data_IF_963125350498
#
_entry.id   IF_963125350498
#
_cell.length_a   1.000
_cell.length_b   1.000
_cell.length_c   1.000
_cell.angle_alpha   90.00
_cell.angle_beta   90.00
_cell.angle_gamma   90.00
#
_symmetry.space_group_name_H-M   'P 1'
#
loop_
_entity.id
_entity.type
_entity.pdbx_description
1 polymer ?
#
# COMPACT_ATOMS: atom_id res chain seq x y z
N UNK A 1 29.02 -1.24 -6.20
CA UNK A 1 28.61 -0.46 -4.68
C UNK A 1 27.65 0.87 -5.31
N UNK A 2 26.34 0.58 -5.47
CA UNK A 2 25.16 1.61 -5.50
C UNK A 2 25.19 2.03 -4.55
N UNK A 3 25.95 3.58 -3.92
CA UNK A 3 25.22 4.26 -2.56
C UNK A 3 23.41 4.50 -2.73
N UNK A 4 22.93 4.11 -2.11
CA UNK A 4 21.69 4.43 -1.41
C UNK A 4 21.40 5.64 -1.61
N UNK A 5 20.90 6.39 -2.57
CA UNK A 5 20.71 7.63 -2.96
C UNK A 5 19.69 8.29 -1.67
N UNK A 6 19.96 8.80 -0.45
CA UNK A 6 19.73 9.58 0.90
C UNK A 6 18.80 10.56 0.22
N UNK A 7 17.77 10.36 0.04
CA UNK A 7 16.35 11.77 -0.68
C UNK A 7 16.43 12.42 0.21
N UNK A 8 16.28 12.49 1.91
CA UNK A 8 16.45 13.08 3.03
C UNK A 8 17.44 12.96 3.73
N UNK A 9 18.03 14.53 3.89
CA UNK A 9 19.27 14.10 4.54
C UNK A 9 18.54 15.65 5.62
N UNK A 10 18.47 14.66 7.19
CA UNK A 10 18.56 15.33 8.09
C UNK A 10 19.17 15.80 9.31
N UNK A 11 19.59 16.72 10.09
CA UNK A 11 20.83 17.35 10.96
C UNK A 11 19.85 18.37 12.12
N UNK A 12 19.74 17.78 13.32
CA UNK A 12 19.60 18.67 14.49
C UNK A 12 20.82 19.10 15.12
N UNK A 13 20.95 20.34 15.47
CA UNK A 13 22.22 20.50 16.57
C UNK A 13 21.58 21.73 17.84
N UNK A 14 21.93 21.17 18.77
CA UNK A 14 21.82 21.68 19.90
C UNK A 14 22.98 22.25 20.83
N UNK A 15 22.72 23.33 21.44
CA UNK A 15 23.86 24.28 22.21
C UNK A 15 23.13 24.43 23.43
N UNK A 16 23.44 23.91 24.64
CA UNK A 16 23.25 24.01 25.72
C UNK A 16 24.13 24.96 27.01
N UNK A 17 23.60 25.96 27.75
CA UNK A 17 24.62 26.22 28.76
C UNK A 17 23.61 25.98 30.12
N UNK A 18 24.28 25.09 30.72
CA UNK A 18 24.03 24.70 32.04
C UNK A 18 24.97 25.28 33.26
N UNK A 19 24.32 25.67 34.48
CA UNK A 19 24.90 26.51 35.93
C UNK A 19 24.22 26.16 36.56
N UNK A 20 25.16 25.48 37.50
CA UNK A 20 24.62 25.09 38.54
C UNK A 20 23.15 23.75 38.77
N UNK A 21 23.97 22.92 37.88
CA UNK A 21 23.02 21.52 37.24
C UNK A 21 21.03 22.19 36.97
N UNK A 22 21.34 23.33 36.64
CA UNK A 22 19.89 24.19 35.84
C UNK A 22 20.43 24.42 34.18
N UNK A 23 19.65 24.09 33.72
CA UNK A 23 19.06 24.71 32.63
C UNK A 23 19.04 25.77 31.74
N UNK A 24 19.94 26.84 31.60
CA UNK A 24 19.61 28.50 31.61
C UNK A 24 19.86 28.66 30.20
N UNK A 25 19.71 28.42 28.97
CA UNK A 25 19.57 28.31 27.35
C UNK A 25 19.46 27.23 27.11
N UNK A 26 18.56 26.88 26.59
CA UNK A 26 19.40 26.11 24.76
C UNK A 26 18.81 26.77 23.42
N UNK A 27 19.62 26.12 22.25
CA UNK A 27 18.90 26.94 21.38
C UNK A 27 19.45 25.51 20.44
N UNK A 28 18.38 25.43 19.39
CA UNK A 28 18.68 24.49 18.86
C UNK A 28 18.67 24.78 17.13
N UNK A 29 18.89 24.15 16.36
CA UNK A 29 18.68 23.98 15.11
C UNK A 29 18.66 22.94 14.19
N UNK A 30 17.68 22.77 13.75
CA UNK A 30 17.02 21.67 12.57
C UNK A 30 17.25 21.95 11.09
N UNK A 31 17.55 21.20 10.42
CA UNK A 31 17.41 21.26 8.96
C UNK A 31 17.24 19.70 8.07
N UNK A 32 16.06 19.97 7.37
CA UNK A 32 15.42 18.80 6.71
C UNK A 32 15.81 19.08 5.35
N UNK A 33 16.41 18.48 4.52
CA UNK A 33 17.10 18.86 2.80
C UNK A 33 16.27 17.74 2.26
N UNK A 34 15.64 17.72 1.42
CA UNK A 34 15.03 16.92 0.41
C UNK A 34 15.63 16.98 -0.79
N UNK A 35 16.52 16.06 -1.64
CA UNK A 35 17.12 16.15 -2.37
C UNK A 35 16.07 15.42 -3.76
N UNK A 36 15.42 15.56 -4.47
CA UNK A 36 14.85 14.65 -5.74
C UNK A 36 16.16 14.30 -6.89
N UNK A 37 16.71 15.30 -6.99
CA UNK A 37 17.69 14.87 -8.39
C UNK A 37 19.24 15.46 -7.95
N UNK A 38 20.03 14.43 -8.02
CA UNK A 38 21.01 15.42 -7.20
C UNK A 38 21.78 16.03 -8.25
N UNK A 39 21.66 16.28 -9.34
CA UNK A 39 22.21 16.65 -10.61
C UNK A 39 21.86 18.14 -10.98
N UNK A 40 20.73 18.83 -10.67
CA UNK A 40 19.88 19.57 -10.73
C UNK A 40 19.42 20.91 -9.86
N UNK A 41 20.68 20.61 -8.79
CA UNK A 41 19.91 21.97 -7.61
C UNK A 41 18.37 21.94 -6.88
N UNK A 42 17.76 21.02 -7.53
CA UNK A 42 16.10 21.01 -7.10
C UNK A 42 15.96 20.16 -6.09
N UNK A 43 15.86 20.93 -4.74
CA UNK A 43 15.35 20.43 -3.62
C UNK A 43 14.55 21.09 -2.97
N UNK A 44 14.27 21.10 -1.53
CA UNK A 44 13.55 21.74 -0.54
C UNK A 44 14.30 21.63 0.90
N UNK A 45 14.79 22.70 1.18
CA UNK A 45 14.83 22.79 2.86
C UNK A 45 14.21 23.88 3.65
N UNK A 46 14.02 22.80 5.06
CA UNK A 46 12.95 22.86 5.46
C UNK A 46 13.80 23.43 7.02
N UNK A 47 14.15 24.59 7.84
CA UNK A 47 15.14 25.00 9.09
C UNK A 47 14.10 25.43 9.60
N UNK A 48 14.26 24.32 11.15
CA UNK A 48 13.22 24.85 12.22
C UNK A 48 14.58 25.82 13.19
N UNK A 49 14.24 26.57 14.15
CA UNK A 49 15.24 27.17 14.74
C UNK A 49 14.44 27.32 16.67
N UNK A 50 15.09 26.74 17.14
CA UNK A 50 13.88 26.79 18.74
C UNK A 50 15.04 27.55 19.83
N UNK A 51 14.52 28.09 20.74
CA UNK A 51 15.33 28.98 21.52
C UNK A 51 14.39 28.64 23.27
N UNK A 52 15.31 27.79 24.19
CA UNK A 52 14.80 28.26 25.67
C UNK A 52 15.55 28.48 26.81
N UNK A 53 14.65 29.73 26.91
CA UNK A 53 15.58 30.41 28.30
C UNK A 53 15.33 30.78 29.72
N UNK A 54 15.57 30.16 29.97
CA UNK A 54 15.18 30.40 32.20
C UNK A 54 15.74 32.12 32.09
N UNK A 55 14.38 32.69 32.72
CA UNK A 55 14.57 34.07 32.69
C UNK A 55 14.57 33.91 34.36
N UNK A 56 13.47 33.32 35.04
CA UNK A 56 13.53 33.17 36.28
C UNK A 56 12.97 32.14 37.25
N UNK A 57 13.57 31.93 38.30
CA UNK A 57 13.65 30.40 38.92
C UNK A 57 12.49 31.24 40.02
N UNK A 58 11.50 30.38 40.38
CA UNK A 58 10.26 30.65 41.63
C UNK A 58 10.32 29.81 42.68
N UNK A 59 9.96 29.45 43.80
CA UNK A 59 10.81 29.09 45.31
C UNK A 59 9.43 28.30 45.21
N UNK A 60 8.02 28.81 44.89
CA UNK A 60 6.69 28.33 45.45
C UNK A 60 5.66 28.61 44.24
N UNK A 61 5.13 27.43 43.72
CA UNK A 61 4.05 27.28 43.02
C UNK A 61 3.35 26.31 43.83
N UNK A 62 2.04 27.19 44.36
CA UNK A 62 0.84 26.60 44.47
C UNK A 62 0.04 25.84 43.45
N UNK A 63 0.70 24.70 43.58
CA UNK A 63 -0.10 23.54 42.10
C UNK A 63 -1.28 22.61 43.07
N UNK A 64 -2.15 23.30 42.25
CA UNK A 64 -3.11 22.22 42.77
C UNK A 64 -3.08 20.86 41.90
N UNK A 65 -2.97 19.83 42.68
CA UNK A 65 -2.55 18.84 41.97
C UNK A 65 -3.94 18.45 40.55
N UNK A 66 -3.48 18.52 39.12
CA UNK A 66 -4.67 18.41 38.40
C UNK A 66 -4.84 16.83 38.36
N UNK A 67 -6.21 16.69 38.91
CA UNK A 67 -6.84 15.22 39.01
C UNK A 67 -6.66 14.56 37.33
N UNK A 68 -5.54 14.00 37.36
CA UNK A 68 -4.78 13.02 35.83
C UNK A 68 -5.87 11.89 35.94
N UNK A 69 -6.98 11.82 35.76
CA UNK A 69 -7.42 10.30 35.18
C UNK A 69 -7.40 9.90 33.56
N UNK A 70 -7.12 10.87 33.17
CA UNK A 70 -7.20 10.99 32.02
C UNK A 70 -5.43 11.40 30.74
N UNK A 71 -4.49 11.03 31.74
CA UNK A 71 -3.27 11.57 30.95
C UNK A 71 -2.69 9.83 31.60
N UNK A 72 -2.11 9.82 30.33
CA UNK A 72 -1.28 8.96 30.13
C UNK A 72 0.52 9.25 29.89
N UNK A 73 1.31 8.57 30.39
CA UNK A 73 2.97 8.85 30.15
C UNK A 73 2.96 7.66 28.99
N UNK A 74 3.85 8.83 28.20
CA UNK A 74 4.49 8.18 27.12
C UNK A 74 5.97 8.57 26.47
N UNK A 75 6.66 8.24 25.69
CA UNK A 75 7.88 8.53 24.92
C UNK A 75 7.78 9.86 24.76
N UNK A 76 9.38 10.67 24.82
CA UNK A 76 9.38 11.63 24.52
C UNK A 76 9.35 11.77 22.43
N UNK A 77 9.05 10.95 21.66
CA UNK A 77 9.41 10.61 20.22
C UNK A 77 7.59 11.23 19.85
N UNK A 78 7.99 11.77 19.07
CA UNK A 78 6.56 12.93 17.98
C UNK A 78 5.09 11.29 18.07
N UNK A 79 4.45 11.78 18.29
CA UNK A 79 3.50 11.07 18.13
C UNK A 79 2.68 12.10 17.42
N UNK A 80 1.77 11.31 16.33
CA UNK A 80 1.29 12.12 15.40
C UNK A 80 0.16 11.99 15.99
N UNK A 81 -0.17 13.05 15.76
CA UNK A 81 -2.28 13.15 16.26
C UNK A 81 -2.81 12.69 15.09
N UNK A 82 -3.49 12.21 15.17
CA UNK A 82 -4.38 11.55 13.72
C UNK A 82 -5.52 13.01 13.94
N UNK A 83 -5.38 13.64 13.77
CA UNK A 83 -6.85 14.48 13.50
C UNK A 83 -8.10 14.10 12.79
N UNK A 84 -8.96 13.67 13.15
CA UNK A 84 -9.82 12.90 12.40
C UNK A 84 -10.35 13.78 11.78
N UNK A 85 -10.24 14.73 10.53
CA UNK A 85 -10.99 15.69 10.00
C UNK A 85 -12.47 14.48 9.37
N UNK A 86 -13.35 15.34 10.20
CA UNK A 86 -14.82 14.35 9.76
C UNK A 86 -15.30 15.05 8.45
N UNK A 87 -15.11 14.41 7.11
CA UNK A 87 -15.44 14.45 6.46
C UNK A 87 -16.89 14.07 5.87
N UNK A 88 -17.40 14.63 5.29
CA UNK A 88 -19.45 14.46 4.90
C UNK A 88 -19.21 14.00 3.58
N UNK A 89 -20.32 12.88 3.16
CA UNK A 89 -20.42 12.18 1.87
C UNK A 89 -20.79 13.61 0.90
N UNK A 90 -21.67 14.93 1.44
CA UNK A 90 -22.13 15.51 0.90
C UNK A 90 -21.29 16.98 0.45
N UNK A 91 -19.90 17.10 0.76
CA UNK A 91 -18.62 18.02 0.84
C UNK A 91 -18.35 16.75 -0.51
N UNK A 92 -17.65 15.96 -0.20
CA UNK A 92 -17.22 14.88 -1.89
C UNK A 92 -18.04 15.05 -2.86
N UNK A 93 -19.69 14.68 -2.91
CA UNK A 93 -20.77 14.96 -3.57
C UNK A 93 -20.49 16.56 -4.56
N UNK A 94 -20.15 17.44 -3.65
CA UNK A 94 -19.74 18.77 -4.43
C UNK A 94 -18.75 18.62 -4.91
N UNK A 95 -17.29 18.13 -4.69
CA UNK A 95 -16.17 17.75 -5.37
C UNK A 95 -16.44 17.00 -6.75
N UNK A 96 -17.03 16.13 -6.71
CA UNK A 96 -17.68 15.63 -7.90
C UNK A 96 -18.52 16.23 -8.66
N UNK A 97 -19.25 17.07 -8.45
CA UNK A 97 -20.28 17.62 -8.86
C UNK A 97 -19.27 18.67 -10.26
N UNK A 98 -18.24 19.28 -9.43
CA UNK A 98 -17.60 20.45 -9.51
C UNK A 98 -16.50 19.79 -10.63
N UNK A 99 -15.85 18.55 -10.84
CA UNK A 99 -15.22 17.81 -11.68
C UNK A 99 -15.66 17.51 -13.20
N UNK A 100 -17.23 17.36 -12.98
CA UNK A 100 -18.22 17.03 -14.05
C UNK A 100 -18.31 18.74 -14.87
N UNK A 101 -18.50 19.83 -14.32
CA UNK A 101 -18.47 20.79 -14.69
C UNK A 101 -17.38 21.31 -15.53
N UNK A 102 -15.85 21.23 -14.98
CA UNK A 102 -14.67 21.06 -15.37
C UNK A 102 -14.71 20.77 -16.62
N UNK A 103 -13.37 22.00 -17.22
CA UNK A 103 -13.13 21.10 -18.90
C UNK A 103 -11.76 20.22 -18.40
N UNK A 104 -12.05 19.59 -19.37
CA UNK A 104 -11.16 18.26 -19.14
C UNK A 104 -9.52 18.89 -19.58
N UNK A 105 -8.87 18.45 -18.95
CA UNK A 105 -7.07 18.62 -18.81
C UNK A 105 -6.80 19.79 -18.29
N UNK A 106 -7.53 20.83 -17.43
CA UNK A 106 -6.91 21.59 -17.09
C UNK A 106 -5.86 21.27 -15.34
N UNK A 107 -5.16 22.46 -14.84
CA UNK A 107 -4.53 22.35 -13.48
C UNK A 107 -5.43 22.56 -12.32
N UNK A 108 -6.52 23.27 -12.57
CA UNK A 108 -7.62 23.10 -11.89
C UNK A 108 -8.25 21.63 -11.70
N UNK A 109 -8.80 21.21 -12.60
CA UNK A 109 -9.64 19.64 -12.91
C UNK A 109 -8.78 18.70 -12.20
N UNK A 110 -7.37 18.87 -12.99
CA UNK A 110 -6.10 18.31 -11.86
C UNK A 110 -6.41 18.06 -10.19
N UNK A 111 -5.98 19.84 -9.91
CA UNK A 111 -6.27 20.01 -8.03
C UNK A 111 -7.50 19.42 -7.57
N UNK A 112 -8.73 19.37 -8.34
CA UNK A 112 -9.92 19.08 -7.82
C UNK A 112 -10.08 17.55 -8.00
N UNK A 113 -9.43 17.00 -8.83
CA UNK A 113 -9.49 15.27 -8.59
C UNK A 113 -8.30 15.23 -7.31
N UNK A 114 -7.19 15.71 -7.35
CA UNK A 114 -6.43 15.19 -6.37
C UNK A 114 -7.00 15.64 -4.63
N UNK A 115 -8.12 16.80 -4.42
CA UNK A 115 -9.28 17.12 -3.56
C UNK A 115 -9.87 15.61 -3.25
N UNK A 116 -10.85 15.29 -4.20
CA UNK A 116 -11.86 14.39 -4.71
C UNK A 116 -10.98 12.82 -3.58
N UNK A 117 -9.85 12.77 -4.50
CA UNK A 117 -8.68 11.68 -3.81
C UNK A 117 -8.15 11.64 -2.48
N UNK A 118 -7.96 12.91 -1.81
CA UNK A 118 -8.02 13.29 -0.05
C UNK A 118 -8.87 13.31 0.60
N UNK A 119 -10.07 13.40 0.02
CA UNK A 119 -11.50 13.36 0.48
C UNK A 119 -12.26 12.10 0.81
N UNK A 120 -11.90 11.41 -0.29
CA UNK A 120 -11.92 9.51 0.12
C UNK A 120 -11.50 9.34 0.82
N UNK A 121 -10.03 9.74 0.96
CA UNK A 121 -9.30 8.85 2.21
C UNK A 121 -9.90 8.69 3.64
N UNK A 122 -10.76 9.71 3.64
CA UNK A 122 -11.04 10.23 5.30
C UNK A 122 -12.12 9.70 5.35
N UNK A 123 -13.33 9.25 3.94
CA UNK A 123 -14.38 8.17 4.48
C UNK A 123 -14.45 6.92 5.04
N UNK A 124 -15.90 6.72 5.84
CA UNK A 124 -16.03 5.20 6.37
C UNK A 124 -16.71 4.77 4.83
N UNK A 125 -16.74 3.20 4.95
CA UNK A 125 -17.38 2.30 4.01
C UNK A 125 -18.70 2.68 3.96
N UNK A 126 -19.70 3.08 4.84
CA UNK A 126 -20.77 3.15 4.94
C UNK A 126 -20.97 4.64 3.78
N UNK A 127 -20.10 5.85 4.56
CA UNK A 127 -19.70 6.82 3.73
C UNK A 127 -19.31 6.86 2.27
N UNK A 128 -18.95 5.77 2.13
CA UNK A 128 -18.21 5.47 0.47
C UNK A 128 -19.82 4.94 -0.43
N UNK A 129 -19.95 4.12 0.18
CA UNK A 129 -21.34 3.52 0.02
C UNK A 129 -22.36 4.73 -0.48
N UNK A 130 -22.66 5.44 0.45
CA UNK A 130 -23.12 6.20 0.55
C UNK A 130 -23.01 7.24 -0.65
N UNK A 131 -22.03 7.85 -1.06
CA UNK A 131 -21.51 8.75 -2.09
C UNK A 131 -21.63 7.76 -2.83
N UNK A 132 -21.24 6.75 -3.26
CA UNK A 132 -21.45 5.81 -4.65
C UNK A 132 -23.21 5.90 -4.94
N UNK A 133 -24.11 5.45 -3.82
CA UNK A 133 -25.47 5.71 -4.62
C UNK A 133 -25.86 7.16 -4.88
N UNK A 134 -25.22 7.39 -4.41
CA UNK A 134 -26.14 9.76 -4.91
C UNK A 134 -24.87 9.77 -6.13
N UNK A 135 -23.76 9.76 -6.51
CA UNK A 135 -22.92 10.47 -7.40
C UNK A 135 -21.98 9.07 -8.07
N UNK A 136 -21.70 8.30 -8.29
CA UNK A 136 -21.52 7.23 -9.33
C UNK A 136 -22.24 7.73 -10.95
N UNK A 137 -22.42 8.74 -11.84
CA UNK A 137 -23.20 9.23 -12.39
C UNK A 137 -22.16 9.59 -13.51
N UNK A 138 -22.14 9.42 -14.54
CA UNK A 138 -21.24 9.73 -15.66
C UNK A 138 -21.60 11.35 -16.13
N UNK A 139 -20.79 11.90 -16.18
CA UNK A 139 -20.18 13.51 -16.72
C UNK A 139 -20.91 13.42 -18.34
N UNK A 140 -21.10 14.49 -18.40
CA UNK A 140 -21.57 14.80 -20.38
C UNK A 140 -20.76 14.41 -21.57
N UNK A 141 -19.30 13.74 -21.08
CA UNK A 141 -18.03 13.31 -21.96
C UNK A 141 -18.22 12.09 -21.21
N UNK A 142 -18.62 10.94 -20.70
CA UNK A 142 -18.73 9.78 -20.05
C UNK A 142 -17.27 9.60 -18.76
N UNK A 143 -17.14 10.39 -18.68
CA UNK A 143 -16.00 11.08 -17.76
C UNK A 143 -17.08 10.47 -16.34
N UNK A 144 -16.12 9.71 -15.50
CA UNK A 144 -16.48 9.02 -14.29
C UNK A 144 -15.59 9.15 -13.05
N UNK A 145 -15.63 10.55 -12.47
CA UNK A 145 -14.46 11.27 -11.87
C UNK A 145 -14.36 10.74 -10.39
N UNK A 146 -15.52 9.93 -9.64
CA UNK A 146 -15.81 9.01 -8.72
C UNK A 146 -15.18 7.61 -8.90
N UNK A 147 -15.23 6.79 -10.11
CA UNK A 147 -14.62 5.73 -10.41
C UNK A 147 -13.00 6.05 -10.52
N UNK A 148 -12.79 6.99 -11.16
CA UNK A 148 -11.33 7.23 -11.73
C UNK A 148 -10.49 7.29 -10.42
N UNK A 149 -10.87 7.92 -9.75
CA UNK A 149 -10.70 8.42 -8.35
C UNK A 149 -10.72 7.22 -7.22
N UNK A 150 -11.39 5.84 -7.10
CA UNK A 150 -11.10 4.98 -5.93
C UNK A 150 -9.41 4.87 -6.19
N UNK A 151 -8.93 4.22 -7.32
CA UNK A 151 -8.09 3.18 -7.47
C UNK A 151 -6.79 4.24 -6.89
N UNK A 152 -6.71 5.42 -6.62
CA UNK A 152 -5.84 6.39 -5.95
C UNK A 152 -6.46 6.98 -4.14
N UNK A 153 -7.21 6.19 -3.58
CA UNK A 153 -7.59 6.85 -2.61
C UNK A 153 -7.11 5.53 -1.84
N UNK A 154 -6.37 4.08 -1.98
CA UNK A 154 -5.68 3.47 -1.49
C UNK A 154 -5.81 3.18 0.04
N UNK A 155 -7.23 3.32 0.46
CA UNK A 155 -7.25 2.85 1.97
C UNK A 155 -8.51 1.47 2.08
N UNK A 156 -8.46 0.93 3.00
CA UNK A 156 -9.15 -0.59 3.08
C UNK A 156 -10.71 -0.45 2.86
N UNK A 157 -11.00 0.76 3.09
CA UNK A 157 -12.89 0.80 3.01
C UNK A 157 -12.86 1.47 1.32
N UNK A 158 -11.60 1.72 0.61
CA UNK A 158 -11.86 1.88 -0.84
C UNK A 158 -11.55 0.83 -1.26
N UNK A 159 -10.50 -0.08 -0.62
CA UNK A 159 -10.64 -1.12 -1.49
C UNK A 159 -11.65 -2.14 -1.78
N UNK A 160 -12.66 -2.24 -0.37
CA UNK A 160 -13.87 -2.78 -0.11
C UNK A 160 -14.61 -2.79 -0.77
N UNK A 161 -14.99 -1.35 -1.05
CA UNK A 161 -15.82 -0.72 -1.76
C UNK A 161 -15.06 -1.27 -3.35
N UNK A 162 -14.48 -0.98 -3.86
CA UNK A 162 -14.00 -1.68 -5.44
C UNK A 162 -14.17 -2.73 -5.48
N UNK A 163 -13.81 -3.65 -4.41
CA UNK A 163 -13.91 -5.48 -4.56
C UNK A 163 -16.02 -5.22 -4.52
N UNK A 164 -16.48 -4.87 -3.89
CA UNK A 164 -17.99 -4.69 -3.81
C UNK A 164 -18.60 -4.65 -5.45
N UNK A 165 -17.96 -3.57 -5.93
CA UNK A 165 -18.45 -2.92 -7.30
C UNK A 165 -18.14 -3.89 -8.31
N UNK A 166 -16.97 -4.49 -8.09
CA UNK A 166 -16.41 -5.58 -9.22
C UNK A 166 -17.16 -6.95 -9.22
N UNK A 167 -17.57 -7.16 -7.66
CA UNK A 167 -18.74 -8.83 -7.80
C UNK A 167 -20.09 -7.98 -7.90
N UNK A 168 -20.42 -7.13 -7.68
CA UNK A 168 -22.29 -6.46 -8.36
C UNK A 168 -22.25 -6.42 -9.79
N UNK A 169 -20.89 -6.00 -10.40
CA UNK A 169 -20.76 -6.02 -12.15
C UNK A 169 -21.02 -4.45 -12.22
N UNK A 170 -20.99 -3.60 -11.05
CA UNK A 170 -21.87 -1.84 -11.33
C UNK A 170 -20.47 -1.36 -12.47
N UNK A 171 -19.62 -1.68 -12.49
CA UNK A 171 -18.45 -1.39 -13.37
C UNK A 171 -17.99 -1.81 -14.82
N UNK A 172 -17.67 -1.06 -15.68
CA UNK A 172 -17.41 -1.62 -16.31
C UNK A 172 -15.96 -2.18 -16.86
N UNK A 173 -15.85 -2.90 -17.63
CA UNK A 173 -14.30 -3.97 -17.85
C UNK A 173 -13.15 -3.61 -17.72
N UNK A 174 -12.64 -2.56 -18.76
CA UNK A 174 -11.83 -1.65 -18.55
C UNK A 174 -11.61 -1.00 -17.46
N UNK A 175 -12.42 -0.62 -16.81
CA UNK A 175 -12.08 0.15 -15.15
C UNK A 175 -12.07 -0.50 -14.11
N UNK A 176 -12.98 -2.19 -13.95
CA UNK A 176 -11.96 -3.19 -13.62
C UNK A 176 -10.97 -4.03 -13.80
N UNK A 177 -10.50 -3.61 -14.84
CA UNK A 177 -8.62 -3.74 -14.87
C UNK A 177 -7.79 -2.83 -14.27
N UNK A 178 -8.51 -1.69 -14.49
CA UNK A 178 -7.65 -0.23 -13.69
C UNK A 178 -7.97 -0.17 -12.36
N UNK A 179 -8.96 -1.36 -11.86
CA UNK A 179 -8.85 -1.14 -9.78
C UNK A 179 -7.76 -2.60 -9.68
N UNK A 180 -8.05 -3.32 -10.52
CA UNK A 180 -7.02 -4.47 -10.15
C UNK A 180 -5.38 -4.37 -10.52
N UNK A 181 -4.93 -3.10 -11.51
CA UNK A 181 -4.08 -2.50 -11.61
C UNK A 181 -3.37 -1.91 -10.66
N UNK A 182 -4.49 -1.19 -10.02
CA UNK A 182 -3.91 -0.44 -8.53
C UNK A 182 -3.77 -0.57 -7.35
N UNK A 183 -4.31 -2.04 -7.33
CA UNK A 183 -3.60 -2.73 -6.14
C UNK A 183 -2.33 -3.03 -5.45
N UNK A 184 -1.61 -2.92 -6.91
CA UNK A 184 -0.16 -3.06 -6.53
C UNK A 184 0.77 -1.48 -6.24
N UNK A 185 -0.29 -0.49 -6.08
CA UNK A 185 0.18 0.63 -5.92
C UNK A 185 -0.05 1.43 -4.32
N UNK A 186 -0.83 0.72 -4.10
CA UNK A 186 -0.96 0.64 -2.86
C UNK A 186 0.23 0.68 -1.42
N UNK A 187 0.00 2.11 -0.76
CA UNK A 187 1.54 2.34 -0.39
C UNK A 187 1.72 1.77 1.08
N UNK A 188 0.24 1.24 1.83
CA UNK A 188 0.68 0.53 3.27
C UNK A 188 -0.34 -0.41 2.81
N UNK A 189 -0.23 -1.78 2.41
CA UNK A 189 -1.45 -2.81 2.43
C UNK A 189 -1.31 -3.11 3.66
N UNK A 190 -2.79 -3.43 4.35
CA UNK A 190 -3.34 -4.62 5.32
C UNK A 190 -3.79 -5.63 4.88
N UNK A 191 -3.45 -6.40 6.27
CA UNK A 191 -4.00 -7.57 6.21
C UNK A 191 -5.76 -8.15 5.63
N UNK A 192 -6.37 -6.88 6.47
CA UNK A 192 -8.02 -6.49 5.94
C UNK A 192 -8.20 -6.51 4.22
N UNK A 193 -7.02 -5.90 3.96
CA UNK A 193 -7.65 -5.88 2.06
C UNK A 193 -7.14 -6.62 1.43
N UNK A 194 -6.14 -8.01 1.76
CA UNK A 194 -5.90 -9.07 0.96
C UNK A 194 -7.08 -10.13 1.11
N UNK A 195 -7.36 -10.29 2.39
CA UNK A 195 -8.17 -10.91 3.08
C UNK A 195 -9.98 -10.63 2.17
N UNK A 196 -10.24 -9.31 2.15
CA UNK A 196 -11.55 -8.74 1.63
C UNK A 196 -11.60 -8.73 -0.30
N UNK A 197 -9.83 -9.40 -0.77
CA UNK A 197 -10.07 -9.18 -1.90
C UNK A 197 -9.69 -11.11 -2.20
N UNK A 198 -9.07 -11.64 -1.84
CA UNK A 198 -9.28 -12.96 -1.78
C UNK A 198 -10.20 -14.23 -2.19
N UNK A 199 -11.49 -14.04 -2.48
CA UNK A 199 -12.81 -14.50 -3.07
C UNK A 199 -12.30 -14.18 -4.17
N UNK A 200 -12.03 -12.64 -4.85
CA UNK A 200 -11.88 -12.49 -6.34
C UNK A 200 -11.00 -13.41 -6.78
N UNK A 201 -9.76 -14.29 -6.57
CA UNK A 201 -9.46 -15.73 -7.17
C UNK A 201 -10.31 -16.34 -7.36
N UNK A 202 -11.28 -16.65 -6.55
CA UNK A 202 -11.95 -17.95 -6.72
C UNK A 202 -13.44 -17.68 -8.48
N UNK A 203 -13.22 -16.60 -8.15
CA UNK A 203 -14.74 -16.17 -9.29
C UNK A 203 -14.01 -17.02 -10.40
N UNK A 204 -15.26 -17.70 -11.09
CA UNK A 204 -14.97 -17.83 -12.50
C UNK A 204 -14.77 -16.83 -13.54
N UNK A 205 -14.54 -15.61 -13.06
CA UNK A 205 -14.39 -14.44 -14.04
C UNK A 205 -13.15 -13.58 -13.33
N UNK A 206 -12.20 -14.74 -12.87
CA UNK A 206 -11.17 -13.78 -12.40
C UNK A 206 -9.93 -13.06 -13.05
N UNK A 207 -9.70 -12.77 -13.65
CA UNK A 207 -9.13 -12.03 -15.45
C UNK A 207 -7.47 -12.31 -14.88
N UNK A 208 -7.06 -11.73 -15.68
CA UNK A 208 -5.07 -12.15 -15.16
C UNK A 208 -4.60 -10.73 -14.47
N UNK A 209 -5.30 -9.89 -14.57
CA UNK A 209 -5.05 -8.38 -13.71
C UNK A 209 -6.10 -9.07 -12.14
N UNK A 210 -6.67 -9.90 -12.09
CA UNK A 210 -7.25 -9.62 -10.45
C UNK A 210 -5.67 -10.71 -9.94
N UNK A 211 -5.56 -11.79 -10.43
CA UNK A 211 -4.14 -12.63 -10.05
C UNK A 211 -2.99 -12.23 -9.99
N UNK A 212 -2.59 -11.14 -10.82
CA UNK A 212 -1.34 -10.42 -10.62
C UNK A 212 -1.60 -9.12 -9.54
N UNK A 213 -2.73 -8.33 -9.85
CA UNK A 213 -3.00 -7.14 -8.46
C UNK A 213 -3.17 -7.25 -7.42
N UNK A 214 -3.43 -8.76 -6.96
CA UNK A 214 -3.80 -9.36 -6.08
C UNK A 214 -2.93 -9.58 -4.79
N UNK A 215 -1.87 -10.68 -5.96
CA UNK A 215 -0.49 -10.63 -5.48
C UNK A 215 0.29 -10.14 -5.67
N UNK A 216 0.70 -9.11 -6.30
CA UNK A 216 1.40 -7.43 -6.14
C UNK A 216 1.36 -7.13 -4.67
N UNK A 217 -0.42 -7.12 -4.43
CA UNK A 217 -0.73 -6.03 -3.13
C UNK A 217 -0.46 -7.07 -1.50
N UNK A 218 0.09 -8.33 -2.06
CA UNK A 218 0.31 -9.66 -1.11
C UNK A 218 1.94 -9.38 -0.73
N UNK A 219 3.28 -9.09 -2.21
CA UNK A 219 4.02 -9.00 -2.22
C UNK A 219 4.61 -7.48 -1.06
N UNK A 220 4.25 -6.32 -1.94
CA UNK A 220 3.79 -5.52 -0.91
C UNK A 220 3.68 -5.04 0.52
N UNK A 221 2.89 -5.89 0.68
CA UNK A 221 2.27 -6.34 2.55
C UNK A 221 3.32 -7.03 3.12
N UNK A 222 3.93 -7.71 2.51
CA UNK A 222 5.29 -8.83 3.48
C UNK A 222 6.26 -8.15 3.01
N UNK A 223 6.93 -6.94 1.99
CA UNK A 223 7.86 -6.91 2.10
C UNK A 223 7.79 -5.49 3.03
N UNK A 224 6.69 -5.20 3.56
CA UNK A 224 6.39 -3.70 4.34
C UNK A 224 6.58 -4.18 6.17
N UNK A 225 6.18 -5.38 6.27
CA UNK A 225 6.16 -5.59 7.69
C UNK A 225 7.31 -6.79 7.74
N UNK A 226 7.52 -7.01 8.90
CA UNK A 226 8.67 -8.14 9.68
C UNK A 226 8.31 -9.78 9.45
N UNK A 227 7.23 -9.76 8.97
CA UNK A 227 6.54 -11.06 9.59
C UNK A 227 5.23 -11.10 7.93
N UNK A 228 5.91 -12.10 7.07
CA UNK A 228 4.38 -12.41 5.72
C UNK A 228 3.36 -13.31 6.53
N UNK A 229 3.46 -13.67 7.83
CA UNK A 229 2.92 -15.12 8.38
C UNK A 229 1.30 -14.33 8.84
N UNK A 230 0.68 -14.11 8.23
CA UNK A 230 -0.89 -14.10 8.59
C UNK A 230 -2.12 -14.95 7.74
N UNK A 231 -2.96 -14.97 8.68
CA UNK A 231 -3.96 -16.06 7.78
C UNK A 231 -4.42 -15.26 6.68
N UNK A 232 -4.56 -14.42 6.29
CA UNK A 232 -5.02 -13.76 5.13
C UNK A 232 -4.66 -13.99 4.31
N UNK A 233 -2.58 -14.12 4.30
CA UNK A 233 -1.33 -14.33 2.74
C UNK A 233 -1.90 -15.59 2.85
N UNK A 234 -1.62 -16.68 4.07
CA UNK A 234 -1.33 -17.92 3.56
C UNK A 234 -3.17 -18.78 3.06
N UNK A 235 -4.27 -17.89 3.52
CA UNK A 235 -5.85 -18.57 2.27
C UNK A 235 -5.26 -18.10 1.19
N UNK A 236 -4.87 -17.26 0.88
CA UNK A 236 -4.18 -16.30 -0.70
C UNK A 236 -3.39 -17.69 -1.33
N UNK A 237 -2.24 -18.19 -0.54
CA UNK A 237 -1.43 -18.64 -0.64
C UNK A 237 -1.64 -20.44 -1.42
N UNK A 238 -2.46 -20.62 -0.56
CA UNK A 238 -3.51 -21.99 -0.15
C UNK A 238 -4.14 -22.12 -1.39
N UNK A 239 -5.10 -20.85 -1.40
CA UNK A 239 -6.02 -21.28 -3.11
C UNK A 239 -5.25 -20.94 -4.50
N UNK A 240 -4.26 -20.51 -4.35
CA UNK A 240 -3.02 -20.78 -5.19
C UNK A 240 -2.28 -21.98 -5.57
N UNK A 241 -1.98 -22.44 -4.40
CA UNK A 241 -1.60 -23.77 -4.43
C UNK A 241 -2.34 -24.65 -4.86
N UNK A 242 -3.90 -24.79 -4.48
CA UNK A 242 -4.80 -25.77 -5.35
C UNK A 242 -4.90 -25.84 -6.71
N UNK A 243 -4.78 -24.10 -7.22
CA UNK A 243 -4.28 -24.23 -9.01
C UNK A 243 -3.60 -24.91 -9.50
N UNK A 244 -2.51 -24.91 -8.74
CA UNK A 244 -1.03 -26.19 -9.10
C UNK A 244 -1.61 -27.61 -9.01
N UNK A 245 -2.25 -28.32 -8.46
CA UNK A 245 -2.94 -29.51 -8.20
C UNK A 245 -1.36 -30.42 -8.15
N UNK A 246 -0.77 -29.89 -7.30
CA UNK A 246 0.57 -30.35 -6.16
C UNK A 246 1.67 -30.79 -7.07
N UNK A 247 1.55 -30.82 -8.18
CA UNK A 247 2.95 -31.28 -9.29
C UNK A 247 2.63 -30.41 -11.00
N UNK A 248 1.49 -29.31 -11.14
CA UNK A 248 1.11 -28.59 -12.05
C UNK A 248 1.20 -29.30 -13.33
N UNK A 249 0.48 -30.32 -13.18
CA UNK A 249 0.32 -31.41 -14.47
C UNK A 249 -0.88 -30.32 -15.39
N UNK A 250 -1.03 -30.59 -16.09
CA UNK A 250 -1.48 -29.88 -17.63
C UNK A 250 -1.90 -30.89 -18.64
N UNK A 251 -3.19 -30.89 -18.81
CA UNK A 251 -3.92 -31.75 -20.06
C UNK A 251 -4.16 -31.18 -21.12
N UNK A 252 -4.45 -29.65 -21.46
CA UNK A 252 -4.38 -28.99 -22.94
C UNK A 252 -4.16 -27.53 -22.80
N UNK A 253 -4.22 -26.62 -23.50
CA UNK A 253 -3.48 -25.44 -23.55
C UNK A 253 -4.12 -24.25 -23.16
N UNK A 254 -5.65 -24.41 -23.09
CA UNK A 254 -6.09 -23.64 -21.80
C UNK A 254 -5.69 -23.58 -20.38
N UNK A 255 -5.68 -24.97 -20.18
CA UNK A 255 -5.31 -25.36 -18.57
C UNK A 255 -3.30 -25.04 -18.32
N UNK A 256 -2.68 -25.05 -19.65
CA UNK A 256 -1.50 -24.52 -20.08
C UNK A 256 -1.48 -22.96 -19.68
N UNK A 257 -1.64 -22.11 -20.43
CA UNK A 257 -2.31 -20.75 -20.12
C UNK A 257 -2.97 -19.99 -18.51
N UNK A 258 -3.89 -20.84 -18.18
CA UNK A 258 -3.78 -20.58 -16.62
C UNK A 258 -3.40 -21.42 -16.04
N UNK A 259 -2.29 -22.21 -15.81
CA UNK A 259 -0.77 -22.58 -15.32
C UNK A 259 0.08 -22.16 -15.08
N UNK A 260 0.59 -20.96 -16.30
CA UNK A 260 1.34 -20.28 -16.22
C UNK A 260 1.30 -18.89 -15.29
N UNK A 261 -0.21 -18.59 -15.67
CA UNK A 261 -0.75 -17.34 -14.59
C UNK A 261 -0.56 -17.70 -13.36
N UNK A 262 -0.96 -18.43 -13.08
CA UNK A 262 -1.38 -18.59 -11.42
C UNK A 262 0.46 -19.02 -10.92
N UNK A 263 1.29 -19.63 -11.74
CA UNK A 263 2.95 -19.91 -11.38
C UNK A 263 3.78 -18.60 -11.40
N UNK A 264 3.15 -17.06 -12.02
CA UNK A 264 3.20 -15.78 -12.53
C UNK A 264 2.81 -15.37 -11.11
N UNK A 265 1.25 -15.58 -10.91
CA UNK A 265 1.18 -14.83 -9.79
C UNK A 265 1.80 -15.18 -8.84
N UNK A 266 1.87 -16.61 -8.10
CA UNK A 266 2.75 -16.77 -7.00
C UNK A 266 4.18 -16.23 -7.08
N UNK A 267 4.88 -16.08 -8.38
CA UNK A 267 6.39 -15.65 -8.03
C UNK A 267 6.16 -14.18 -7.64
N UNK A 268 5.03 -13.58 -8.33
CA UNK A 268 3.95 -12.03 -7.75
C UNK A 268 4.04 -11.54 -6.64
N UNK A 269 3.81 -12.64 -5.51
CA UNK A 269 3.42 -12.62 -4.35
C UNK A 269 4.90 -12.19 -3.66
N UNK A 270 6.05 -12.85 -4.04
CA UNK A 270 7.17 -12.75 -3.74
C UNK A 270 7.64 -13.58 -2.30
N UNK A 271 8.24 -13.17 -1.44
CA UNK A 271 8.19 -13.64 -0.16
C UNK A 271 6.98 -14.73 -0.04
N UNK A 272 5.59 -14.41 0.00
CA UNK A 272 5.15 -15.35 0.28
C UNK A 272 4.45 -16.53 -0.15
N UNK A 273 5.56 -16.72 -2.05
CA UNK A 273 5.49 -17.83 -2.88
C UNK A 273 6.58 -19.18 -1.53
N UNK A 274 7.56 -18.72 -0.77
CA UNK A 274 7.85 -19.73 0.00
C UNK A 274 7.16 -21.02 0.82
N UNK A 275 5.98 -20.07 0.64
CA UNK A 275 4.96 -21.39 1.17
C UNK A 275 4.98 -22.65 0.21
N UNK A 276 4.44 -22.30 -0.81
CA UNK A 276 4.79 -23.48 -2.02
C UNK A 276 6.18 -23.92 -2.70
N UNK A 277 7.41 -23.50 -2.10
CA UNK A 277 8.73 -24.24 -2.32
C UNK A 277 8.52 -25.37 -2.87
N UNK A 278 7.95 -26.41 -1.99
CA UNK A 278 8.02 -27.70 -2.44
C UNK A 278 7.42 -28.18 -4.15
N UNK A 279 6.23 -27.46 -4.09
CA UNK A 279 5.11 -27.62 -5.48
C UNK A 279 6.06 -27.11 -6.69
N UNK A 280 6.28 -25.78 -6.46
CA UNK A 280 7.54 -25.22 -7.54
C UNK A 280 8.54 -25.89 -7.84
N UNK A 281 9.25 -26.51 -6.91
CA UNK A 281 10.36 -27.33 -7.36
C UNK A 281 10.19 -28.41 -7.58
N UNK A 282 8.88 -29.15 -7.58
CA UNK A 282 8.62 -30.65 -7.91
C UNK A 282 8.00 -29.99 -9.78
N UNK A 283 7.30 -29.02 -9.98
CA UNK A 283 6.99 -28.30 -11.26
C UNK A 283 7.86 -28.10 -11.79
N UNK A 284 8.88 -27.46 -11.63
CA UNK A 284 10.60 -27.07 -12.27
C UNK A 284 11.19 -28.58 -12.82
N UNK A 285 11.42 -29.54 -11.86
CA UNK A 285 12.32 -30.60 -11.92
C UNK A 285 11.33 -31.68 -12.73
N UNK A 286 9.90 -32.16 -13.41
CA UNK A 286 9.56 -32.97 -13.69
C UNK A 286 9.54 -32.73 -15.48
N UNK A 287 10.34 -33.54 -16.12
CA UNK A 287 10.55 -32.96 -17.54
C UNK A 287 9.61 -33.74 -18.50
N UNK A 288 8.49 -34.43 -17.78
CA UNK A 288 7.40 -34.34 -18.49
C UNK A 288 6.79 -33.14 -18.48
N UNK A 289 6.91 -32.28 -17.98
CA UNK A 289 6.18 -30.65 -18.18
C UNK A 289 6.23 -30.20 -19.28
N UNK A 290 5.86 -29.03 -19.56
CA UNK A 290 6.36 -28.34 -20.85
C UNK A 290 7.58 -27.08 -20.52
N UNK A 291 8.36 -26.83 -21.47
CA UNK A 291 9.42 -26.12 -21.28
C UNK A 291 8.84 -24.92 -20.44
N UNK A 292 7.66 -24.52 -20.73
CA UNK A 292 6.80 -23.10 -20.50
C UNK A 292 6.94 -23.18 -19.12
N UNK A 293 6.14 -24.76 -18.65
CA UNK A 293 5.65 -24.42 -17.15
C UNK A 293 6.52 -24.48 -15.90
N UNK A 294 8.14 -25.22 -16.65
CA UNK A 294 9.22 -25.53 -15.80
C UNK A 294 9.77 -24.13 -16.02
N UNK A 295 9.74 -23.60 -16.59
CA UNK A 295 10.79 -21.87 -17.09
C UNK A 295 9.31 -21.14 -15.77
N UNK A 296 8.10 -21.32 -15.93
CA UNK A 296 7.08 -20.42 -15.06
C UNK A 296 7.94 -20.33 -13.64
N UNK A 297 7.86 -21.97 -13.55
CA UNK A 297 8.02 -22.64 -11.83
C UNK A 297 9.20 -22.06 -11.16
N UNK A 298 10.55 -21.93 -11.88
CA UNK A 298 11.51 -21.59 -12.09
C UNK A 298 11.98 -20.30 -11.41
N UNK A 299 11.30 -19.49 -12.33
CA UNK A 299 10.62 -17.36 -12.29
C UNK A 299 9.92 -17.38 -11.17
N UNK A 300 8.67 -18.67 -10.65
CA UNK A 300 7.96 -18.35 -9.32
C UNK A 300 8.75 -17.97 -8.19
N UNK A 301 10.37 -18.48 -8.27
CA UNK A 301 11.42 -18.56 -7.16
C UNK A 301 12.19 -17.01 -7.22
N UNK A 302 12.00 -16.29 -8.16
CA UNK A 302 13.10 -14.86 -8.34
C UNK A 302 13.05 -13.53 -7.13
N UNK A 303 12.01 -14.09 -6.40
CA UNK A 303 11.72 -12.94 -5.40
C UNK A 303 11.76 -13.77 -3.82
N UNK A 304 12.30 -14.63 -3.61
CA UNK A 304 12.32 -15.67 -2.94
C UNK A 304 13.74 -15.45 -1.92
N UNK A 305 14.35 -15.13 -0.94
CA UNK A 305 14.98 -15.25 -0.63
C UNK A 305 15.90 -16.36 -0.20
N UNK A 306 17.52 -16.89 -1.31
CA UNK A 306 17.48 -18.16 -1.06
C UNK A 306 18.06 -18.60 -0.18
N UNK A 307 18.49 -17.86 1.33
CA UNK A 307 18.35 -17.99 2.63
C UNK A 307 17.18 -18.91 3.33
N UNK A 308 16.09 -19.35 2.59
CA UNK A 308 14.86 -19.71 2.62
C UNK A 308 15.24 -21.23 2.05
N UNK A 309 16.08 -22.07 2.67
CA UNK A 309 16.37 -23.40 1.46
C UNK A 309 16.25 -23.63 0.14
N UNK A 310 17.24 -22.70 -0.64
CA UNK A 310 16.89 -22.99 -1.84
C UNK A 310 17.87 -23.94 -2.50
N UNK A 311 19.01 -23.93 -1.39
CA UNK A 311 20.02 -25.29 -1.91
C UNK A 311 19.79 -26.63 -1.63
N UNK A 312 19.14 -27.46 -2.01
CA UNK A 312 18.52 -28.24 -1.89
C UNK A 312 17.09 -28.82 -3.00
N UNK A 313 16.83 -27.37 -3.68
CA UNK A 313 15.42 -27.82 -4.57
C UNK A 313 15.64 -27.00 -5.46
N UNK A 314 16.83 -26.66 -6.56
CA UNK A 314 16.79 -26.15 -7.89
C UNK A 314 18.21 -27.57 -8.12
N UNK A 315 17.57 -28.68 -8.93
CA UNK A 315 18.41 -29.60 -9.35
C UNK A 315 19.41 -28.73 -10.59
N UNK A 316 20.82 -29.34 -10.46
CA UNK A 316 21.78 -28.79 -11.25
C UNK A 316 21.21 -28.33 -12.65
N UNK A 317 20.88 -27.62 -13.66
CA UNK A 317 20.62 -27.31 -14.70
C UNK A 317 21.49 -27.40 -15.58
N UNK A 318 21.61 -28.92 -15.75
CA UNK A 318 22.87 -29.00 -17.07
C UNK A 318 21.86 -29.17 -18.15
#
# INVERSE_FOLDING_TARGET
SQSEQQILSSQLECVQSIKDGVLEEAKCTESNRVMLFPHKGSGAETRTQSALKLLQVETETHYNKMHSEDLYVTSILFEREETKREVTGGEVTEVVWKLCLAHSASYETADLFMTLVFELRHLSLEALRALWQRSSFKCRDNWQPLIDALPSCATEACVVLMKDLIASGEVEEDKVEHFFWSFAFIPKPTSGMIESLAPLLKSPRASQSCFLGVTALIHRFCSAHSSCDVPAVQSVMRTLGKFLGGNCAVQDPEHLSKMQLVLKAIGNAGLAAASLAPVLSSCASLKSHPVEIRLAAIQAFRRVPCSVRVSDLLPEVT
#
